data_IF_578279568452
#
_entry.id   IF_578279568452
#
_cell.length_a   1.000
_cell.length_b   1.000
_cell.length_c   1.000
_cell.angle_alpha   90.00
_cell.angle_beta   90.00
_cell.angle_gamma   90.00
#
_symmetry.space_group_name_H-M   'P 1'
#
loop_
_entity.id
_entity.type
_entity.pdbx_description
1 polymer ?
#
# COMPACT_ATOMS: atom_id res chain seq x y z
N UNK A 1 -34.79 -19.27 0.73
CA UNK A 1 -33.21 -19.38 -0.06
C UNK A 1 -33.20 -18.09 -0.71
N UNK A 2 -32.09 -16.96 -1.16
CA UNK A 2 -32.74 -16.08 -2.07
C UNK A 2 -32.79 -16.74 -3.41
N UNK A 3 -33.79 -16.18 -4.02
CA UNK A 3 -33.74 -15.97 -5.66
C UNK A 3 -32.54 -15.74 -6.45
N UNK A 4 -31.89 -16.92 -7.06
CA UNK A 4 -31.02 -16.96 -8.22
C UNK A 4 -31.01 -15.55 -8.86
N UNK A 5 -32.59 -15.03 -9.60
CA UNK A 5 -32.85 -14.48 -10.65
C UNK A 5 -32.38 -12.64 -9.99
N UNK A 6 -31.93 -12.67 -8.47
CA UNK A 6 -31.22 -11.32 -7.82
C UNK A 6 -30.27 -11.14 -8.72
N UNK A 7 -29.47 -12.45 -8.41
CA UNK A 7 -28.00 -11.83 -9.09
C UNK A 7 -27.70 -11.65 -10.62
N UNK A 8 -28.59 -12.29 -11.58
CA UNK A 8 -28.59 -12.22 -12.45
C UNK A 8 -28.80 -10.74 -13.78
N UNK A 9 -29.25 -9.72 -12.57
CA UNK A 9 -29.37 -8.38 -13.39
C UNK A 9 -27.82 -7.63 -12.77
N UNK A 10 -26.72 -8.60 -12.68
CA UNK A 10 -25.98 -8.07 -12.08
C UNK A 10 -24.88 -7.62 -13.16
N UNK A 11 -24.57 -6.38 -13.57
CA UNK A 11 -23.41 -6.39 -14.83
C UNK A 11 -22.23 -7.20 -14.98
N UNK A 12 -21.66 -8.06 -15.56
CA UNK A 12 -20.59 -8.81 -15.78
C UNK A 12 -19.56 -8.01 -15.35
N UNK A 13 -19.55 -6.55 -16.11
CA UNK A 13 -18.50 -5.54 -15.85
C UNK A 13 -18.22 -5.00 -14.04
N UNK A 14 -19.46 -5.18 -12.96
CA UNK A 14 -19.70 -4.82 -11.94
C UNK A 14 -17.94 -5.18 -10.95
N UNK A 15 -17.38 -5.89 -11.34
CA UNK A 15 -16.11 -5.88 -10.64
C UNK A 15 -15.11 -4.73 -11.21
N UNK A 16 -15.45 -4.28 -12.39
CA UNK A 16 -14.72 -3.44 -13.18
C UNK A 16 -15.04 -1.98 -12.47
N UNK A 17 -16.42 -2.10 -12.00
CA UNK A 17 -16.87 -0.60 -11.62
C UNK A 17 -17.48 -0.21 -10.34
N UNK A 18 -17.24 -1.49 -9.89
CA UNK A 18 -17.13 -1.41 -8.00
C UNK A 18 -15.61 -1.44 -7.57
N UNK A 19 -15.22 -0.39 -8.04
CA UNK A 19 -13.90 0.03 -6.86
C UNK A 19 -14.44 0.42 -5.79
N UNK A 20 -13.75 -0.40 -5.07
CA UNK A 20 -14.00 0.20 -3.62
C UNK A 20 -13.08 1.36 -2.89
N UNK A 21 -13.62 2.02 -3.39
CA UNK A 21 -13.07 3.41 -2.98
C UNK A 21 -12.49 4.14 -1.80
N UNK A 22 -12.79 3.03 -0.78
CA UNK A 22 -12.17 3.07 0.38
C UNK A 22 -10.70 2.10 0.85
N UNK A 23 -10.74 1.29 -0.79
CA UNK A 23 -9.36 0.61 -0.28
C UNK A 23 -7.83 1.82 -0.71
N UNK A 24 -7.50 1.84 0.61
CA UNK A 24 -6.40 3.03 0.40
C UNK A 24 -5.27 2.80 1.48
N UNK A 25 -3.98 2.82 1.48
CA UNK A 25 -2.85 3.41 2.30
C UNK A 25 -3.00 4.54 3.13
N UNK A 26 -2.64 4.80 4.40
CA UNK A 26 -2.11 6.12 4.78
C UNK A 26 -0.73 5.96 5.50
N UNK A 27 -0.08 6.87 5.58
CA UNK A 27 1.30 7.25 6.28
C UNK A 27 1.49 8.42 7.22
N UNK A 28 2.36 8.37 7.97
CA UNK A 28 2.40 9.20 8.80
C UNK A 28 4.30 8.93 9.12
N UNK A 29 5.04 10.13 8.81
CA UNK A 29 4.92 11.04 8.25
C UNK A 29 4.64 10.73 7.09
N UNK A 30 4.10 11.35 5.93
CA UNK A 30 4.34 11.11 3.92
C UNK A 30 5.17 12.05 3.37
N UNK A 31 5.68 12.62 4.14
CA UNK A 31 6.97 13.46 3.26
C UNK A 31 8.23 13.80 5.03
N UNK A 32 9.78 13.12 4.54
CA UNK A 32 10.32 12.99 5.25
C UNK A 32 11.40 13.89 4.78
N UNK A 33 12.57 14.52 5.05
CA UNK A 33 13.90 14.52 4.75
C UNK A 33 15.29 13.98 5.78
N UNK A 34 15.70 12.86 5.06
CA UNK A 34 16.89 11.92 5.47
C UNK A 34 18.41 12.21 5.44
N UNK A 35 18.99 12.81 6.76
CA UNK A 35 20.64 13.40 5.58
C UNK A 35 21.11 11.65 5.89
N UNK A 36 22.53 11.83 5.42
CA UNK A 36 23.06 10.84 5.12
C UNK A 36 23.44 9.83 6.11
N UNK A 37 23.67 8.43 6.17
CA UNK A 37 23.91 8.05 7.31
C UNK A 37 22.53 7.94 8.45
N UNK A 38 20.99 8.54 8.04
CA UNK A 38 19.94 8.65 9.10
C UNK A 38 19.17 7.78 8.54
N UNK A 39 18.15 7.88 9.64
CA UNK A 39 17.20 7.16 8.92
C UNK A 39 16.01 7.72 9.93
N UNK A 40 14.75 7.64 9.27
CA UNK A 40 13.23 7.95 9.03
C UNK A 40 12.32 6.49 9.55
N UNK A 41 11.53 6.68 10.38
CA UNK A 41 10.25 5.82 10.90
C UNK A 41 8.84 6.59 10.02
N UNK A 42 8.68 5.35 9.06
CA UNK A 42 7.05 6.16 8.67
C UNK A 42 6.02 5.01 8.75
N UNK A 43 4.96 5.09 9.84
CA UNK A 43 3.64 4.42 10.30
C UNK A 43 2.81 4.37 8.67
N UNK A 44 2.67 2.91 9.00
CA UNK A 44 1.83 2.57 7.79
C UNK A 44 0.89 1.86 7.90
N UNK A 45 -0.80 2.15 7.63
CA UNK A 45 -2.03 1.55 7.81
C UNK A 45 -3.13 1.81 6.79
N UNK A 46 -4.21 0.57 6.94
CA UNK A 46 -5.04 0.80 5.79
C UNK A 46 -6.22 2.03 6.14
N UNK A 47 -6.73 2.18 5.11
CA UNK A 47 -8.44 3.17 5.23
C UNK A 47 -9.47 1.72 5.83
N UNK A 48 -9.58 0.82 4.91
CA UNK A 48 -10.15 -0.20 5.16
C UNK A 48 -9.62 -1.62 5.02
N UNK A 49 -10.66 -3.00 5.45
CA UNK A 49 -9.57 -3.99 5.75
C UNK A 49 -9.92 -4.29 4.16
N UNK A 50 -8.66 -5.81 3.68
CA UNK A 50 -8.70 -6.17 2.73
C UNK A 50 -9.85 -6.95 2.17
N UNK A 51 -10.58 -7.17 0.96
CA UNK A 51 -11.16 -7.75 0.84
C UNK A 51 -10.33 -9.26 0.83
N UNK A 52 -11.70 -10.42 0.89
CA UNK A 52 -11.51 -11.97 1.18
C UNK A 52 -11.56 -12.44 -0.29
N UNK A 53 -10.38 -12.94 -1.19
CA UNK A 53 -10.71 -13.09 -2.05
C UNK A 53 -9.97 -14.71 -2.68
N UNK A 54 -10.55 -16.02 -2.75
CA UNK A 54 -10.14 -17.12 -2.77
C UNK A 54 -9.80 -17.31 -1.90
N UNK A 55 -10.38 -16.82 -0.56
CA UNK A 55 -10.02 -17.57 0.75
C UNK A 55 -9.25 -16.82 1.68
N UNK A 56 -8.27 -16.08 0.80
CA UNK A 56 -7.56 -15.00 1.46
C UNK A 56 -7.84 -13.35 1.68
N UNK A 57 -7.76 -12.56 2.91
CA UNK A 57 -8.10 -11.49 2.79
C UNK A 57 -6.78 -10.84 3.31
N UNK A 58 -5.79 -10.91 2.80
CA UNK A 58 -4.10 -10.54 3.17
C UNK A 58 -4.29 -9.74 1.92
N UNK A 59 -3.39 -8.67 2.29
CA UNK A 59 -2.38 -7.92 1.37
C UNK A 59 -0.87 -7.79 1.72
N UNK A 60 -0.35 -7.98 0.81
CA UNK A 60 0.85 -7.65 0.84
C UNK A 60 1.02 -6.43 0.14
N UNK A 61 2.00 -5.02 0.90
CA UNK A 61 2.61 -3.94 0.75
C UNK A 61 4.10 -3.87 0.60
N UNK A 62 4.90 -3.50 -0.75
CA UNK A 62 6.06 -3.52 -0.87
C UNK A 62 6.66 -1.74 -1.32
N UNK A 63 7.61 -1.42 -1.69
CA UNK A 63 8.29 -0.43 -2.12
C UNK A 63 8.72 -0.01 -3.48
N UNK A 64 8.41 0.63 -4.47
CA UNK A 64 9.80 1.28 -5.12
C UNK A 64 10.26 2.49 -5.38
N UNK A 65 11.30 2.62 -5.62
CA UNK A 65 12.10 3.97 -5.50
C UNK A 65 12.12 4.30 -7.36
N UNK A 66 11.60 5.65 -7.36
CA UNK A 66 11.57 5.95 -8.62
C UNK A 66 13.29 6.99 -9.75
N UNK A 67 13.63 7.53 -8.60
CA UNK A 67 15.33 8.09 -8.90
C UNK A 67 16.24 7.58 -8.58
N UNK A 68 16.14 6.76 -7.44
CA UNK A 68 17.54 6.57 -6.91
C UNK A 68 17.00 5.09 -5.99
N UNK A 69 17.45 4.48 -7.33
CA UNK A 69 17.56 2.76 -6.51
C UNK A 69 18.43 2.11 -5.40
N UNK A 70 19.65 3.29 -5.02
CA UNK A 70 20.69 3.12 -4.07
C UNK A 70 20.88 3.63 -3.25
N UNK A 71 20.81 4.70 -3.11
CA UNK A 71 20.68 5.52 -2.49
C UNK A 71 20.22 5.70 -0.65
N UNK A 72 18.63 4.93 -0.92
CA UNK A 72 17.81 4.51 0.15
C UNK A 72 17.86 3.23 0.50
N UNK A 73 17.39 2.53 1.91
CA UNK A 73 16.99 1.34 1.58
C UNK A 73 15.69 0.91 2.94
N UNK A 74 14.98 0.14 2.99
CA UNK A 74 14.03 0.07 3.80
C UNK A 74 13.62 -0.88 4.66
N UNK A 75 13.46 -1.21 5.94
CA UNK A 75 13.03 -2.66 6.49
C UNK A 75 11.80 -2.08 7.29
N UNK A 76 10.88 -3.12 7.44
CA UNK A 76 11.01 -4.43 6.55
C UNK A 76 10.41 -4.17 4.83
N UNK A 77 10.94 -5.47 3.98
CA UNK A 77 10.97 -4.87 2.79
C UNK A 77 9.28 -5.32 2.26
N UNK A 78 8.62 -5.73 2.99
CA UNK A 78 7.29 -5.76 2.63
C UNK A 78 6.61 -5.49 4.52
N UNK A 79 5.19 -5.59 4.25
CA UNK A 79 4.38 -4.84 4.96
C UNK A 79 2.80 -5.74 4.57
N UNK A 80 2.59 -6.87 5.67
CA UNK A 80 1.25 -7.63 5.34
C UNK A 80 -0.01 -7.25 6.48
N UNK A 81 -1.06 -6.47 5.48
CA UNK A 81 -1.80 -6.51 6.22
C UNK A 81 -3.44 -7.34 6.09
N UNK A 82 -4.41 -7.31 7.09
CA UNK A 82 -5.51 -8.30 7.03
C UNK A 82 -6.87 -7.83 7.32
N UNK A 83 -7.81 -8.61 7.86
CA UNK A 83 -8.97 -8.04 8.28
C UNK A 83 -9.36 -7.69 9.83
N UNK A 84 -7.72 -8.35 10.24
CA UNK A 84 -7.58 -8.19 11.93
C UNK A 84 -6.67 -7.12 12.05
N UNK A 85 -5.52 -6.67 11.21
CA UNK A 85 -5.03 -5.68 12.12
C UNK A 85 -4.48 -4.69 10.51
N UNK A 86 -5.38 -4.36 9.88
CA UNK A 86 -5.63 -3.02 8.39
C UNK A 86 -5.25 -2.02 9.13
N UNK A 87 -6.06 -1.71 10.60
CA UNK A 87 -5.60 -0.24 11.27
C UNK A 87 -4.25 -0.28 11.91
N UNK A 88 -3.80 -1.43 12.88
CA UNK A 88 -2.60 -1.15 12.96
C UNK A 88 -1.62 -0.76 12.64
N UNK A 89 -0.82 0.35 13.34
CA UNK A 89 0.16 1.26 12.54
C UNK A 89 1.56 -0.25 12.46
N UNK A 90 1.90 -0.01 11.33
CA UNK A 90 3.14 -0.83 10.99
C UNK A 90 4.58 -0.17 10.59
N UNK A 91 5.50 -0.26 11.01
CA UNK A 91 6.64 0.85 11.02
C UNK A 91 7.81 0.44 9.72
N UNK A 92 7.42 1.08 8.79
CA UNK A 92 8.56 1.39 8.06
C UNK A 92 9.74 2.08 8.33
N UNK A 93 11.48 1.37 8.39
CA UNK A 93 12.29 2.43 8.53
C UNK A 93 12.91 2.35 7.39
N UNK A 94 13.35 3.59 6.75
CA UNK A 94 13.61 4.58 5.77
C UNK A 94 14.91 4.94 6.19
N UNK A 95 15.97 4.40 5.68
CA UNK A 95 17.49 4.55 5.43
C UNK A 95 18.55 5.22 4.90
N UNK A 96 19.01 6.36 4.61
CA UNK A 96 19.56 7.41 3.73
C UNK A 96 21.22 6.50 3.37
N UNK A 97 21.61 5.42 2.60
CA UNK A 97 22.46 4.68 2.55
C UNK A 97 23.92 5.39 1.21
N UNK A 98 24.10 6.11 0.39
CA UNK A 98 24.37 6.96 -0.24
C UNK A 98 23.81 8.61 -0.58
N UNK A 99 24.70 9.71 -0.48
CA UNK A 99 24.41 10.80 -1.54
C UNK A 99 23.66 10.94 -2.71
N UNK A 100 22.85 11.77 -2.79
CA UNK A 100 21.72 11.41 -3.96
C UNK A 100 20.85 12.48 -3.59
N UNK A 101 19.48 12.70 -4.96
CA UNK A 101 18.51 13.30 -5.08
C UNK A 101 17.39 13.06 -4.13
N UNK A 102 16.56 13.72 -4.16
CA UNK A 102 15.04 13.50 -3.75
C UNK A 102 14.67 12.77 -4.30
N UNK A 103 13.77 11.70 -3.57
CA UNK A 103 12.94 10.78 -4.26
C UNK A 103 11.49 10.30 -3.50
N UNK A 104 11.14 9.71 -4.58
CA UNK A 104 9.55 9.04 -4.31
C UNK A 104 9.49 7.71 -3.98
N UNK A 105 9.05 7.17 -3.09
CA UNK A 105 8.81 5.67 -2.56
C UNK A 105 7.52 5.13 -2.93
N UNK A 106 7.12 4.09 -4.22
CA UNK A 106 6.03 4.16 -4.41
C UNK A 106 5.35 3.13 -4.29
N UNK A 107 4.31 2.48 -3.32
CA UNK A 107 3.74 1.24 -3.47
C UNK A 107 3.46 0.18 -4.50
N UNK A 108 3.69 -1.29 -3.55
CA UNK A 108 3.12 -2.54 -4.67
C UNK A 108 2.10 -2.66 -3.94
N UNK A 109 0.80 -2.79 -4.66
CA UNK A 109 0.31 -3.90 -3.31
C UNK A 109 -0.49 -5.19 -4.19
N UNK A 110 0.00 -6.08 -3.31
CA UNK A 110 -0.47 -7.36 -4.06
C UNK A 110 -1.81 -8.27 -3.40
N UNK A 111 -2.91 -8.75 -3.57
CA UNK A 111 -3.72 -9.43 -2.68
C UNK A 111 -4.68 -8.49 -2.42
N UNK A 112 -6.03 -8.84 -1.83
CA UNK A 112 -6.92 -8.16 -1.06
C UNK A 112 -7.99 -7.44 -1.86
N UNK A 113 -8.00 -6.90 -3.06
CA UNK A 113 -8.16 -6.19 -4.23
C UNK A 113 -7.19 -5.00 -3.98
N UNK A 114 -6.33 -4.99 -3.10
CA UNK A 114 -5.84 -3.72 -3.71
C UNK A 114 -4.57 -3.68 -4.76
N UNK A 115 -4.60 -5.10 -5.27
CA UNK A 115 -4.25 -4.66 -6.78
C UNK A 115 -4.89 -4.32 -7.88
N UNK A 116 -6.41 -3.78 -7.79
CA UNK A 116 -6.26 -2.79 -8.60
C UNK A 116 -6.70 -1.75 -8.10
N UNK A 117 -5.79 -1.15 -6.53
CA UNK A 117 -5.61 0.35 -6.51
C UNK A 117 -4.65 0.94 -7.32
N UNK A 118 -4.64 2.35 -7.48
CA UNK A 118 -3.91 3.24 -8.57
C UNK A 118 -2.74 3.87 -7.45
N UNK A 119 -1.43 2.64 -7.30
CA UNK A 119 -0.52 2.76 -6.51
C UNK A 119 0.46 3.88 -6.61
N UNK A 120 0.18 4.96 -7.30
CA UNK A 120 0.95 6.14 -7.82
C UNK A 120 0.23 7.54 -6.91
N UNK A 121 -1.05 7.03 -6.61
CA UNK A 121 -2.00 8.22 -5.70
C UNK A 121 -1.42 8.06 -4.02
N UNK A 122 -0.54 6.92 -3.64
CA UNK A 122 0.09 6.82 -2.75
C UNK A 122 1.76 7.20 -2.22
N UNK A 123 2.32 7.94 -2.65
CA UNK A 123 3.73 8.14 -2.39
C UNK A 123 4.25 8.71 -1.28
N UNK A 124 5.36 8.16 -1.10
CA UNK A 124 6.44 8.56 0.41
C UNK A 124 7.20 9.79 -0.29
N UNK A 125 7.36 10.90 -0.06
CA UNK A 125 8.41 11.92 -0.38
C UNK A 125 9.58 11.71 0.63
N UNK A 126 10.60 11.74 0.02
CA UNK A 126 11.81 12.20 0.77
C UNK A 126 12.73 12.79 0.32
N UNK A 127 12.98 13.86 1.56
CA UNK A 127 13.86 15.27 0.34
C UNK A 127 15.54 14.92 1.32
#
# INVERSE_FOLDING_TARGET
KPDEKLFDSIPKTWPDSCRDYSLGILYYPQRMKILLHENAKVQVWLIAPPHRINGSDTVTIQWKSYESMDCFTWTPNELLFNSKNFQERQTLTITRVKDGPKTTLIPSFNGGGFDHVTASIYPIFIE
#
